data_IF_924301471390
#
_entry.id   IF_924301471390
#
_cell.length_a   1.000
_cell.length_b   1.000
_cell.length_c   1.000
_cell.angle_alpha   90.00
_cell.angle_beta   90.00
_cell.angle_gamma   90.00
#
_symmetry.space_group_name_H-M   'P 1'
#
loop_
_entity.id
_entity.type
_entity.pdbx_description
1 polymer ?
#
# COMPACT_ATOMS: atom_id res chain seq x y z
N UNK A 1 -13.83 -13.50 18.21
CA UNK A 1 -12.66 -13.09 18.21
C UNK A 1 -12.35 -12.12 17.07
N UNK A 2 -11.96 -10.56 16.72
CA UNK A 2 -11.95 -10.14 15.38
C UNK A 2 -10.61 -10.37 15.04
N UNK A 3 -10.69 -10.34 13.79
CA UNK A 3 -9.76 -10.66 12.77
C UNK A 3 -9.04 -9.43 12.68
N UNK A 4 -7.67 -9.36 12.51
CA UNK A 4 -7.21 -8.06 12.38
C UNK A 4 -6.89 -7.69 10.95
N UNK A 5 -6.94 -6.70 10.60
CA UNK A 5 -6.96 -5.86 8.97
C UNK A 5 -5.26 -6.17 8.23
N UNK A 6 -5.28 -6.84 7.18
CA UNK A 6 -4.01 -6.94 6.93
C UNK A 6 -4.01 -5.76 5.77
N UNK A 7 -2.47 -5.63 6.26
CA UNK A 7 -1.81 -4.91 5.51
C UNK A 7 -0.31 -5.10 4.68
N UNK A 8 -0.24 -4.87 3.46
CA UNK A 8 1.17 -5.53 2.43
C UNK A 8 2.17 -4.13 2.26
N UNK A 9 3.36 -4.18 2.30
CA UNK A 9 4.02 -3.07 2.68
C UNK A 9 5.41 -3.21 1.59
N UNK A 10 5.36 -2.68 0.83
CA UNK A 10 6.23 -2.23 0.08
C UNK A 10 7.41 -1.28 -0.50
N UNK A 11 8.44 -1.31 0.40
CA UNK A 11 9.44 -0.61 0.23
C UNK A 11 10.69 -0.94 0.19
N UNK A 12 11.39 -0.71 -0.99
CA UNK A 12 13.11 -1.24 -0.76
C UNK A 12 13.89 -0.19 0.25
N UNK A 13 13.38 0.82 0.72
CA UNK A 13 14.24 1.24 1.60
C UNK A 13 13.63 1.10 3.28
N UNK A 14 15.05 0.26 4.16
CA UNK A 14 14.73 -0.56 4.71
C UNK A 14 14.25 0.88 6.10
N UNK A 15 15.02 1.59 6.42
CA UNK A 15 14.70 2.49 7.57
C UNK A 15 12.74 3.63 7.38
N UNK A 16 12.20 3.37 6.20
CA UNK A 16 11.18 3.39 6.12
C UNK A 16 10.55 2.38 6.27
N UNK A 17 11.11 1.37 5.61
CA UNK A 17 9.75 0.01 5.56
C UNK A 17 9.35 -0.14 7.06
N UNK A 18 10.83 -0.28 7.56
CA UNK A 18 10.91 -1.16 9.47
C UNK A 18 10.29 0.16 9.84
N UNK A 19 9.91 1.25 9.94
CA UNK A 19 9.24 2.28 10.84
C UNK A 19 7.77 2.30 10.16
N UNK A 20 6.98 2.05 8.91
CA UNK A 20 6.01 1.77 9.04
C UNK A 20 5.46 0.78 9.82
N UNK A 21 5.92 -0.53 9.50
CA UNK A 21 5.66 -1.76 9.87
C UNK A 21 5.81 -1.73 11.42
N UNK A 22 6.63 -1.01 12.14
CA UNK A 22 5.93 -0.77 13.48
C UNK A 22 5.21 0.20 13.81
N UNK A 23 4.83 1.32 13.31
CA UNK A 23 3.92 2.18 13.44
C UNK A 23 2.83 1.47 13.13
N UNK A 24 2.51 0.76 11.93
CA UNK A 24 0.85 0.26 11.81
C UNK A 24 0.61 -1.26 12.89
N UNK A 25 2.07 -2.04 13.03
CA UNK A 25 1.54 -3.12 13.99
C UNK A 25 1.22 -3.04 15.47
N UNK A 26 1.63 -1.25 16.04
CA UNK A 26 1.08 -0.65 17.29
C UNK A 26 -0.48 -0.09 16.88
N UNK A 27 -0.83 0.00 15.83
CA UNK A 27 -2.13 0.15 15.67
C UNK A 27 -2.98 -1.02 15.38
N UNK A 28 -2.37 -2.49 15.27
CA UNK A 28 -2.99 -3.55 15.70
C UNK A 28 -3.68 -3.95 13.88
N UNK A 29 -2.49 -3.59 12.82
CA UNK A 29 -2.68 -4.06 11.51
C UNK A 29 -1.82 -5.00 11.96
N UNK A 30 -2.27 -6.28 11.03
CA UNK A 30 -1.21 -7.42 10.56
C UNK A 30 -0.80 -7.13 9.57
N UNK A 31 0.66 -6.96 9.63
CA UNK A 31 1.38 -6.28 9.12
C UNK A 31 2.48 -7.28 8.06
N UNK A 32 2.46 -7.70 6.92
CA UNK A 32 3.29 -8.03 5.74
C UNK A 32 4.10 -7.01 5.33
N UNK A 33 5.38 -7.46 5.08
CA UNK A 33 6.39 -6.40 4.36
C UNK A 33 7.27 -7.19 3.20
N UNK A 34 7.46 -6.33 2.32
CA UNK A 34 8.30 -7.01 1.37
C UNK A 34 9.37 -5.32 0.68
N UNK A 35 10.68 -5.90 0.41
CA UNK A 35 11.81 -5.05 0.22
C UNK A 35 11.91 -4.62 -1.11
N UNK A 36 11.06 -5.10 -2.17
CA UNK A 36 11.58 -5.26 -3.41
C UNK A 36 9.68 -5.44 -3.96
N UNK A 37 9.39 -4.97 -5.53
CA UNK A 37 7.97 -5.22 -6.17
C UNK A 37 8.24 -6.78 -6.61
N UNK A 38 9.34 -7.12 -6.46
CA UNK A 38 8.88 -8.49 -7.30
C UNK A 38 8.66 -9.75 -6.12
N UNK A 39 8.99 -9.49 -4.66
CA UNK A 39 9.20 -10.07 -3.63
C UNK A 39 7.14 -9.21 -2.67
N UNK A 40 7.17 -8.55 -3.05
CA UNK A 40 5.57 -7.84 -3.04
C UNK A 40 4.92 -8.58 -4.01
N UNK A 41 4.76 -8.77 -5.01
CA UNK A 41 4.15 -9.27 -5.86
C UNK A 41 3.86 -10.76 -5.64
N UNK A 42 4.87 -11.47 -5.61
CA UNK A 42 4.81 -12.93 -4.94
C UNK A 42 4.24 -13.16 -3.77
N UNK A 43 4.15 -12.46 -2.25
CA UNK A 43 3.43 -11.99 -1.28
C UNK A 43 2.02 -11.99 -2.33
N UNK A 44 1.31 -11.07 -2.48
CA UNK A 44 -0.40 -10.46 -3.06
C UNK A 44 -0.80 -11.96 -3.91
N UNK A 45 0.17 -12.70 -4.43
CA UNK A 45 -0.17 -13.78 -5.38
C UNK A 45 -0.73 -15.12 -4.86
N UNK A 46 -0.24 -15.10 -3.36
CA UNK A 46 0.13 -16.40 -2.98
C UNK A 46 -1.35 -16.36 -1.70
N UNK A 47 -1.73 -14.61 -2.03
CA UNK A 47 -2.96 -14.52 -1.12
C UNK A 47 -3.76 -13.00 -1.90
N UNK A 48 -4.25 -13.53 -2.49
CA UNK A 48 -4.57 -12.30 -3.72
C UNK A 48 -5.88 -11.50 -2.81
N UNK A 49 -6.95 -12.44 -2.18
CA UNK A 49 -7.99 -12.04 -1.72
C UNK A 49 -7.31 -11.63 0.18
N UNK A 50 -6.38 -12.18 0.11
CA UNK A 50 -5.63 -11.22 2.09
C UNK A 50 -5.53 -10.21 2.29
N UNK A 51 -5.14 -9.23 1.52
CA UNK A 51 -5.05 -7.99 1.88
C UNK A 51 -5.78 -7.16 2.02
N UNK A 52 -6.02 -6.52 2.86
CA UNK A 52 -7.11 -5.33 3.23
C UNK A 52 -7.13 -3.91 2.20
N UNK A 53 -5.95 -4.12 2.44
CA UNK A 53 -4.61 -2.62 1.94
C UNK A 53 -3.39 -3.30 1.57
N UNK A 54 -3.08 -2.10 0.42
CA UNK A 54 -1.60 -1.98 0.19
C UNK A 54 -0.70 -0.65 0.12
N UNK A 55 0.35 -0.73 0.71
CA UNK A 55 1.17 0.05 -0.21
C UNK A 55 2.27 0.11 0.17
N UNK A 56 2.44 0.80 -1.66
CA UNK A 56 3.69 0.86 -2.00
C UNK A 56 4.63 1.71 -2.46
N UNK A 57 5.91 2.06 -2.59
CA UNK A 57 6.74 2.42 -2.92
C UNK A 57 6.70 2.73 -4.63
N UNK A 58 7.00 3.70 -5.48
CA UNK A 58 7.20 3.86 -6.86
C UNK A 58 7.74 3.31 -7.75
N UNK A 59 9.18 3.95 -7.08
CA UNK A 59 10.61 3.51 -7.69
C UNK A 59 11.06 2.50 -6.66
N UNK A 60 11.33 1.26 -7.19
CA UNK A 60 11.97 -0.17 -6.99
C UNK A 60 12.37 -0.38 -7.94
N UNK A 61 13.82 -1.24 -7.38
CA UNK A 61 14.60 -1.97 -8.66
C UNK A 61 13.29 -3.35 -9.01
N UNK A 62 14.00 -3.70 -10.01
CA UNK A 62 13.28 -5.40 -10.37
C UNK A 62 11.65 -5.24 -11.06
N UNK A 63 11.12 -4.77 -9.99
CA UNK A 63 9.36 -4.27 -10.63
C UNK A 63 8.96 -3.18 -10.10
N UNK A 64 8.41 -2.02 -10.84
CA UNK A 64 8.21 -0.80 -10.16
C UNK A 64 6.76 -0.33 -9.74
N UNK A 65 6.45 0.05 -8.79
CA UNK A 65 5.38 0.43 -8.06
C UNK A 65 4.80 0.56 -8.62
N UNK A 66 4.78 1.51 -10.28
CA UNK A 66 3.44 1.41 -10.97
C UNK A 66 3.06 0.47 -11.83
N UNK A 67 3.72 -0.60 -11.97
CA UNK A 67 3.48 -1.76 -13.12
C UNK A 67 3.53 -2.61 -11.41
N UNK A 68 3.55 -2.41 -10.00
CA UNK A 68 3.20 -3.38 -9.54
C UNK A 68 1.31 -3.12 -8.93
N UNK A 69 1.08 -1.98 -9.22
CA UNK A 69 -0.28 -1.11 -9.18
C UNK A 69 -0.53 -1.94 -10.01
N UNK A 70 -0.58 -1.62 -11.24
CA UNK A 70 -1.44 -2.04 -12.22
C UNK A 70 -1.85 -3.91 -12.21
N UNK A 71 -1.09 -4.21 -11.72
CA UNK A 71 -1.12 -5.96 -11.63
C UNK A 71 -1.97 -6.04 -10.97
N UNK A 72 -2.45 -5.67 -9.57
CA UNK A 72 -2.58 -5.86 -8.58
C UNK A 72 -4.12 -5.15 -8.52
N UNK A 73 -4.44 -4.22 -9.38
CA UNK A 73 -5.70 -4.00 -9.98
C UNK A 73 -6.37 -4.43 -10.56
N UNK A 74 -5.26 -5.32 -11.89
CA UNK A 74 -6.23 -6.08 -12.87
C UNK A 74 -6.75 -7.62 -11.90
N UNK A 75 -5.92 -7.71 -10.84
CA UNK A 75 -6.62 -9.22 -10.27
C UNK A 75 -7.87 -8.96 -8.76
N UNK A 76 -7.20 -7.73 -8.25
CA UNK A 76 -8.19 -7.25 -7.33
C UNK A 76 -8.75 -5.77 -7.32
N UNK A 77 -9.46 -5.53 -7.94
CA UNK A 77 -9.67 -4.00 -8.35
C UNK A 77 -10.08 -3.35 -6.85
N UNK A 78 -10.85 -4.09 -6.07
CA UNK A 78 -11.32 -3.42 -5.11
C UNK A 78 -10.28 -3.36 -3.70
N UNK A 79 -9.31 -3.30 -4.20
CA UNK A 79 -8.21 -3.58 -3.07
C UNK A 79 -7.31 -2.30 -2.90
N UNK A 80 -7.62 -1.91 -1.81
CA UNK A 80 -7.47 -0.64 -2.11
C UNK A 80 -5.98 -0.17 -1.89
N UNK A 81 -5.44 0.90 -2.72
CA UNK A 81 -3.50 0.74 -2.59
C UNK A 81 -3.03 2.33 -2.33
N UNK A 82 -2.42 2.52 -1.90
CA UNK A 82 -1.61 3.55 -1.54
C UNK A 82 0.14 3.47 -1.96
N UNK A 83 0.46 4.65 -2.87
CA UNK A 83 1.27 4.63 -3.57
C UNK A 83 2.12 5.91 -2.42
N UNK A 84 3.74 5.42 -2.41
CA UNK A 84 4.87 6.26 -2.14
C UNK A 84 5.59 6.34 -3.05
N UNK A 85 5.40 8.35 -3.20
CA UNK A 85 6.51 8.77 -4.20
C UNK A 85 7.74 9.58 -3.18
N UNK A 86 9.05 9.58 -3.83
CA UNK A 86 10.39 9.87 -3.37
C UNK A 86 10.45 11.26 -3.65
N UNK A 87 11.59 11.99 -3.08
CA UNK A 87 12.24 13.53 -3.30
C UNK A 87 11.79 13.35 -4.83
N UNK A 88 11.69 14.52 -5.50
CA UNK A 88 11.99 14.92 -6.75
C UNK A 88 11.33 14.16 -7.82
N UNK A 89 9.84 13.68 -7.33
CA UNK A 89 9.15 13.13 -7.70
C UNK A 89 7.90 14.37 -7.96
N UNK A 90 6.72 13.97 -9.45
CA UNK A 90 5.98 15.00 -9.43
C UNK A 90 4.22 13.84 -8.76
N UNK A 91 3.78 14.10 -7.80
CA UNK A 91 3.07 13.42 -6.83
C UNK A 91 1.65 13.21 -7.44
N UNK A 92 1.09 14.82 -8.01
CA UNK A 92 0.43 14.72 -8.76
C UNK A 92 -0.04 14.17 -10.37
N UNK A 93 1.39 14.48 -11.36
CA UNK A 93 1.29 13.44 -12.29
C UNK A 93 0.76 11.66 -12.18
N UNK A 94 2.10 11.10 -10.97
CA UNK A 94 1.57 10.11 -10.67
C UNK A 94 0.70 9.77 -10.39
N UNK A 95 -0.23 10.54 -9.52
CA UNK A 95 -1.75 10.34 -8.90
C UNK A 95 -2.67 10.11 -10.40
N UNK A 96 -2.71 10.82 -11.47
CA UNK A 96 -3.32 10.85 -12.33
C UNK A 96 -2.65 9.74 -13.46
N UNK A 97 -1.81 9.28 -13.49
CA UNK A 97 -1.46 7.85 -14.52
C UNK A 97 -1.32 6.96 -13.16
N UNK A 98 -1.65 6.46 -12.29
CA UNK A 98 -1.48 5.48 -11.44
C UNK A 98 -2.60 5.17 -10.85
N UNK A 99 -2.90 3.68 -10.77
CA UNK A 99 -4.70 3.63 -10.04
C UNK A 99 -4.57 3.36 -8.81
N UNK A 100 -3.75 4.13 -8.28
CA UNK A 100 -3.56 4.04 -7.02
C UNK A 100 -4.49 4.91 -6.54
N UNK A 101 -5.30 4.69 -4.99
CA UNK A 101 -6.32 4.98 -4.32
C UNK A 101 -5.94 6.60 -4.11
N UNK A 102 -4.44 6.79 -3.16
CA UNK A 102 -4.17 7.59 -2.95
C UNK A 102 -2.27 8.03 -2.81
N UNK A 103 -1.81 8.71 -2.97
CA UNK A 103 -0.77 9.09 -3.77
C UNK A 103 0.17 10.45 -2.21
N UNK A 104 1.06 9.22 -1.43
CA UNK A 104 1.57 10.33 -0.56
C UNK A 104 3.30 10.87 -1.31
N UNK A 105 3.84 11.72 -0.59
CA UNK A 105 5.20 12.40 -0.96
C UNK A 105 5.62 11.80 0.24
N UNK A 106 6.82 11.60 0.05
CA UNK A 106 8.15 11.66 1.32
C UNK A 106 8.74 13.04 1.54
N UNK A 107 8.85 13.51 2.95
CA UNK A 107 8.34 12.88 3.74
C UNK A 107 7.09 13.30 4.03
N UNK A 108 6.10 12.11 4.85
CA UNK A 108 4.49 12.36 5.37
C UNK A 108 4.69 12.09 6.65
N UNK A 109 3.26 12.37 7.56
CA UNK A 109 3.14 12.12 8.36
C UNK A 109 2.70 10.99 8.60
N UNK A 110 3.08 10.01 9.74
CA UNK A 110 2.23 8.54 9.97
C UNK A 110 1.11 8.81 10.20
N UNK A 111 0.22 9.65 11.09
CA UNK A 111 -0.91 10.26 11.33
C UNK A 111 -2.27 10.43 10.49
N UNK A 112 -1.53 11.02 9.37
CA UNK A 112 -2.12 11.31 7.97
C UNK A 112 -2.25 9.67 7.33
N UNK A 113 -0.82 9.11 7.14
CA UNK A 113 -1.57 7.97 6.76
C UNK A 113 -2.47 6.76 7.74
N UNK A 114 -2.46 6.51 8.99
CA UNK A 114 -3.78 6.40 9.77
C UNK A 114 -5.00 6.58 8.84
N UNK A 115 -4.57 8.05 9.37
CA UNK A 115 -6.08 8.40 8.80
C UNK A 115 -7.10 8.13 7.51
N UNK A 116 -5.50 8.13 6.64
CA UNK A 116 -6.28 7.64 4.77
C UNK A 116 -6.48 6.11 4.81
N UNK A 117 -5.97 5.25 5.75
CA UNK A 117 -5.94 4.13 5.59
C UNK A 117 -7.31 3.68 6.22
N UNK A 118 -7.69 4.19 7.30
CA UNK A 118 -9.14 4.12 7.96
C UNK A 118 -9.94 4.78 6.95
N UNK A 119 -10.04 5.46 6.45
CA UNK A 119 -10.58 5.62 5.10
C UNK A 119 -11.23 5.21 4.44
N UNK A 120 -9.96 4.62 3.80
CA UNK A 120 -10.09 4.06 2.52
C UNK A 120 -10.86 2.24 2.60
N UNK A 121 -10.56 1.56 3.94
CA UNK A 121 -11.21 0.67 4.22
C UNK A 121 -12.41 1.05 4.81
N UNK A 122 -12.75 1.80 5.24
CA UNK A 122 -14.23 2.56 5.50
C UNK A 122 -14.74 2.42 4.13
N UNK A 123 -14.40 2.53 3.18
CA UNK A 123 -15.02 3.03 1.88
C UNK A 123 -15.17 1.82 1.08
N UNK A 124 -14.33 0.74 0.93
CA UNK A 124 -14.23 -0.32 0.56
C UNK A 124 -15.11 -1.40 1.60
N UNK A 125 -15.59 -0.99 2.69
CA UNK A 125 -16.86 -1.82 3.54
C UNK A 125 -18.04 -1.14 3.31
N UNK A 126 -18.16 0.10 2.75
CA UNK A 126 -19.17 0.73 2.64
C UNK A 126 -20.05 0.17 0.65
N UNK A 127 -18.87 -0.11 0.18
CA UNK A 127 -18.66 -0.23 -1.82
C UNK A 127 -19.74 -1.69 -1.51
N UNK A 128 -18.84 -2.74 -0.72
CA UNK A 128 -19.03 -4.07 -0.23
C UNK A 128 -20.70 -4.28 0.24
N UNK A 129 -21.12 -3.36 0.67
CA UNK A 129 -22.40 -3.28 1.49
C UNK A 129 -23.27 -3.03 0.93
N UNK A 130 -23.10 -2.10 -0.54
CA UNK A 130 -23.91 -1.56 -1.44
C UNK A 130 -24.61 -2.65 -2.20
#
# INVERSE_FOLDING_TARGET
MEKLLKILIIDDEEPILSNLCSFLNYKNFDVTSASDGLEGLKLFEKDPKGFDLIITDIVMPKLSGMSLISIIKKKSPNTPIIAITGWGEYPEALALESQADKVFSKPFELSELDKTINELISSKKQKVQD
#
